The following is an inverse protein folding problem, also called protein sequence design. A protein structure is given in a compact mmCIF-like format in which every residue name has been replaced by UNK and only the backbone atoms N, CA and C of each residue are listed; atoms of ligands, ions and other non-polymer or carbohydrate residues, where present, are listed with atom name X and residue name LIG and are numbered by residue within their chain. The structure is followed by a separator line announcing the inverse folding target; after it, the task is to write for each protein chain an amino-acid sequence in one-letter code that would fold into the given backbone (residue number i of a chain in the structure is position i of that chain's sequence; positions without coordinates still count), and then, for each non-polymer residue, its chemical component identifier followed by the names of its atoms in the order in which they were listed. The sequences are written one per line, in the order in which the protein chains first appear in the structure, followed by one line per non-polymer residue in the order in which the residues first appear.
data_IF_631679879811
#
_entry.id   IF_631679879811
#
_cell.length_a   1.000
_cell.length_b   1.000
_cell.length_c   1.000
_cell.angle_alpha   90.00
_cell.angle_beta   90.00
_cell.angle_gamma   90.00
#
_symmetry.space_group_name_H-M   'P 1'
#
loop_
_entity.id
_entity.type
_entity.pdbx_description
1 polymer ?
#
# COMPACT_ATOMS: atom_id res chain seq x y z
N UNK A 1 -34.81 30.76 2.99
CA UNK A 1 -34.78 29.25 2.50
C UNK A 1 -33.42 29.50 3.02
N UNK A 2 -33.06 28.17 3.76
CA UNK A 2 -31.29 27.83 3.95
C UNK A 2 -30.97 27.11 3.14
N UNK A 3 -29.85 28.13 2.84
CA UNK A 3 -28.47 27.29 2.00
C UNK A 3 -27.93 26.18 2.81
N UNK A 4 -28.64 24.93 3.34
CA UNK A 4 -28.07 24.10 3.68
C UNK A 4 -27.97 22.61 3.22
N UNK A 5 -27.69 23.23 1.61
CA UNK A 5 -27.24 21.96 0.86
C UNK A 5 -25.75 21.92 0.16
N UNK A 6 -24.87 22.62 1.53
CA UNK A 6 -23.72 22.38 1.71
C UNK A 6 -23.12 20.71 0.71
N UNK A 7 -22.43 20.52 0.07
CA UNK A 7 -21.81 19.87 0.12
C UNK A 7 -22.27 18.02 0.25
N UNK A 8 -22.83 17.84 -0.78
CA UNK A 8 -23.54 15.88 -0.88
C UNK A 8 -21.89 15.38 -0.92
N UNK A 9 -21.16 15.04 -0.46
CA UNK A 9 -19.89 14.49 -0.27
C UNK A 9 -20.64 12.82 -0.58
N UNK A 10 -20.98 12.49 -1.71
CA UNK A 10 -21.75 11.40 -2.34
C UNK A 10 -21.00 9.77 -1.55
N UNK A 11 -21.55 9.57 -0.52
CA UNK A 11 -20.42 8.69 0.31
C UNK A 11 -19.90 7.69 -0.87
N UNK A 12 -19.09 6.62 -0.61
CA UNK A 12 -18.57 5.81 -1.49
C UNK A 12 -19.51 4.36 -1.29
N UNK A 13 -19.88 3.87 -2.64
CA UNK A 13 -20.60 2.56 -2.30
C UNK A 13 -20.08 1.35 -2.05
N UNK A 14 -20.69 0.84 -1.13
CA UNK A 14 -19.83 -0.59 -0.56
C UNK A 14 -18.92 -1.26 -2.10
N UNK A 15 -19.23 -1.35 -2.98
CA UNK A 15 -18.15 -1.97 -4.21
C UNK A 15 -17.12 -0.67 -4.07
N UNK A 16 -16.88 0.11 -4.34
CA UNK A 16 -16.02 1.17 -4.77
C UNK A 16 -14.93 0.88 -2.92
N UNK A 17 -15.69 0.80 -1.96
CA UNK A 17 -14.64 0.54 -0.50
C UNK A 17 -14.40 -0.72 -0.79
N UNK A 18 -14.66 -2.09 -1.66
CA UNK A 18 -14.06 -3.48 -1.87
C UNK A 18 -12.89 -2.81 -2.56
N UNK A 19 -13.11 -2.58 -4.11
CA UNK A 19 -12.30 -1.97 -4.77
C UNK A 19 -10.97 -1.25 -4.52
N UNK A 20 -11.38 -0.13 -3.55
CA UNK A 20 -10.43 0.28 -3.14
C UNK A 20 -8.91 -0.45 -2.03
N UNK A 21 -9.90 -1.07 -0.88
CA UNK A 21 -9.17 -1.86 -0.03
C UNK A 21 -8.23 -3.47 -1.16
N UNK A 22 -9.33 -3.62 -2.25
CA UNK A 22 -8.17 -4.94 -3.05
C UNK A 22 -7.58 -4.22 -3.67
N UNK A 23 -6.80 -2.70 -3.87
CA UNK A 23 -5.68 -2.31 -4.76
C UNK A 23 -4.81 -1.68 -4.22
N UNK A 24 -5.05 -1.37 -2.82
CA UNK A 24 -4.48 -0.95 -1.54
C UNK A 24 -3.93 -2.41 -1.27
N UNK A 25 -4.42 -3.87 -1.25
CA UNK A 25 -3.99 -4.99 -0.87
C UNK A 25 -2.83 -5.95 -1.72
N UNK A 26 -3.31 -5.48 -3.06
CA UNK A 26 -2.27 -5.66 -4.16
C UNK A 26 -1.31 -4.93 -4.20
N UNK A 27 -0.92 -3.48 -4.35
CA UNK A 27 -0.05 -2.81 -3.87
C UNK A 27 1.08 -3.27 -3.04
N UNK A 28 -0.03 -3.41 -1.65
CA UNK A 28 1.01 -4.19 -0.19
C UNK A 28 1.69 -5.37 -0.61
N UNK A 29 1.24 -6.12 -1.51
CA UNK A 29 1.53 -7.77 -1.59
C UNK A 29 3.09 -7.95 -2.54
N UNK A 30 2.92 -6.89 -3.70
CA UNK A 30 3.74 -5.94 -4.75
C UNK A 30 4.76 -5.67 -3.88
N UNK A 31 4.79 -4.85 -3.38
CA UNK A 31 5.94 -4.36 -2.23
C UNK A 31 6.63 -5.80 -1.09
N UNK A 32 5.65 -6.37 -0.20
CA UNK A 32 6.33 -7.25 0.44
C UNK A 32 7.42 -8.14 -0.65
N UNK A 33 7.04 -8.23 -1.62
CA UNK A 33 7.46 -9.33 -2.89
C UNK A 33 8.64 -8.63 -2.98
N UNK A 34 8.53 -7.69 -3.28
CA UNK A 34 10.00 -6.36 -3.49
C UNK A 34 10.73 -6.47 -2.17
N UNK A 35 10.62 -6.47 -0.99
CA UNK A 35 11.10 -6.46 -0.09
C UNK A 35 11.91 -7.96 0.49
N UNK A 36 11.03 -9.12 -0.12
CA UNK A 36 11.58 -10.50 0.29
C UNK A 36 12.58 -10.63 -0.80
N UNK A 37 12.56 -10.29 -2.18
CA UNK A 37 13.07 -10.44 -2.92
C UNK A 37 14.76 -9.76 -2.59
N UNK A 38 14.59 -8.43 -1.83
CA UNK A 38 15.93 -7.60 -1.59
C UNK A 38 16.37 -8.09 -0.25
N UNK A 39 15.85 -9.03 0.86
CA UNK A 39 16.44 -9.86 1.78
C UNK A 39 16.85 -10.91 1.48
N UNK A 40 17.02 -11.47 0.36
CA UNK A 40 16.85 -12.77 0.25
C UNK A 40 18.17 -12.58 -0.81
N UNK A 41 18.49 -11.63 -1.37
CA UNK A 41 19.44 -11.30 -2.38
C UNK A 41 20.71 -11.20 -1.98
N UNK A 42 21.56 -11.45 -2.79
CA UNK A 42 23.51 -11.24 -2.71
C UNK A 42 23.76 -9.97 -1.74
N UNK A 43 22.68 -9.06 -2.64
CA UNK A 43 23.39 -7.29 -2.45
C UNK A 43 22.66 -7.16 -0.70
N UNK A 44 22.00 -7.63 -0.09
CA UNK A 44 21.30 -7.46 1.59
C UNK A 44 22.37 -7.94 1.97
N UNK A 45 22.78 -9.50 2.12
CA UNK A 45 23.80 -10.09 2.66
C UNK A 45 25.17 -9.98 2.62
N UNK A 46 25.62 -9.04 1.49
CA UNK A 46 27.00 -8.75 1.11
C UNK A 46 27.01 -6.95 1.85
N UNK A 47 26.04 -6.34 1.76
CA UNK A 47 25.76 -4.98 2.58
C UNK A 47 25.56 -5.53 4.21
N UNK A 48 24.71 -6.12 4.62
CA UNK A 48 24.53 -6.73 5.72
C UNK A 48 26.86 -7.24 6.63
N UNK A 49 27.09 -8.02 5.75
CA UNK A 49 28.44 -8.57 6.56
C UNK A 49 29.33 -7.40 6.53
N UNK A 50 29.16 -6.18 5.99
CA UNK A 50 29.99 -5.37 5.33
C UNK A 50 30.23 -4.37 6.73
N UNK A 51 28.85 -4.37 7.36
CA UNK A 51 28.58 -3.53 8.39
C UNK A 51 28.95 -4.40 9.73
N UNK A 52 29.09 -5.46 9.65
CA UNK A 52 29.62 -6.53 10.79
C UNK A 52 31.07 -6.51 11.22
N UNK A 53 31.74 -5.66 10.03
CA UNK A 53 33.00 -5.87 10.10
C UNK A 53 33.39 -4.22 10.50
#
# INVERSE_FOLDING_TARGET
MPDSMATGEQQPSSGELLDAVDRELAAGEKRLREMERYVTSDTFTLRSRFRQL
#
